data_IF_356181616936
#
_entry.id   IF_356181616936
#
_cell.length_a   1.000
_cell.length_b   1.000
_cell.length_c   1.000
_cell.angle_alpha   90.00
_cell.angle_beta   90.00
_cell.angle_gamma   90.00
#
_symmetry.space_group_name_H-M   'P 1'
#
loop_
_entity.id
_entity.type
_entity.pdbx_description
1 polymer ?
#
# COMPACT_ATOMS: atom_id res chain seq x y z
N UNK A 1 0.34 -23.81 5.82
CA UNK A 1 0.76 -24.94 5.74
C UNK A 1 0.85 -25.70 6.81
N UNK A 2 0.06 -25.24 8.02
CA UNK A 2 0.15 -26.50 9.46
C UNK A 2 1.27 -27.00 10.16
N UNK A 3 2.67 -25.85 9.72
CA UNK A 3 3.72 -25.59 10.55
C UNK A 3 3.66 -24.58 11.31
N UNK A 4 3.46 -24.82 13.00
CA UNK A 4 4.00 -23.29 13.78
C UNK A 4 4.89 -22.65 13.36
N UNK A 5 4.32 -21.31 13.27
CA UNK A 5 5.50 -20.77 13.26
C UNK A 5 7.04 -20.27 14.72
N UNK A 6 6.45 -20.95 15.82
CA UNK A 6 7.31 -21.37 16.82
C UNK A 6 8.21 -22.27 16.66
N UNK A 7 8.14 -22.82 15.75
CA UNK A 7 9.42 -23.81 15.42
C UNK A 7 10.11 -23.77 14.08
N UNK A 8 9.82 -22.36 13.59
CA UNK A 8 10.43 -21.77 12.57
C UNK A 8 11.83 -20.65 12.48
N UNK A 9 12.83 -20.86 12.24
CA UNK A 9 14.31 -19.64 12.27
C UNK A 9 13.43 -18.49 11.68
N UNK A 10 13.85 -17.23 12.46
CA UNK A 10 13.01 -16.21 12.22
C UNK A 10 13.63 -15.53 11.29
N UNK A 11 14.89 -15.93 11.00
CA UNK A 11 15.61 -15.19 8.94
C UNK A 11 14.69 -15.94 8.27
N UNK A 12 14.49 -17.38 7.83
CA UNK A 12 13.56 -17.62 7.42
C UNK A 12 12.21 -16.95 7.17
N UNK A 13 11.47 -17.18 8.52
CA UNK A 13 10.23 -16.72 8.46
C UNK A 13 9.57 -15.40 7.77
N UNK A 14 10.58 -14.83 8.32
CA UNK A 14 10.54 -13.00 8.05
C UNK A 14 11.26 -12.81 6.67
N UNK A 15 11.68 -13.74 5.59
CA UNK A 15 11.78 -13.86 4.31
C UNK A 15 10.63 -14.65 3.47
N UNK A 16 10.09 -14.86 4.32
CA UNK A 16 8.54 -15.09 3.44
C UNK A 16 7.05 -14.01 3.56
N UNK A 17 7.83 -12.88 4.26
CA UNK A 17 6.30 -11.66 4.88
C UNK A 17 7.44 -10.55 3.69
N UNK A 18 6.27 -9.75 3.38
CA UNK A 18 6.47 -8.14 3.11
C UNK A 18 5.91 -7.80 3.58
N UNK A 19 6.50 -6.60 3.83
CA UNK A 19 5.42 -5.28 4.79
C UNK A 19 5.75 -4.19 3.94
N UNK A 20 4.18 -3.27 3.84
CA UNK A 20 3.97 -2.27 3.41
C UNK A 20 3.48 -1.61 4.23
N UNK A 21 4.17 -0.13 5.04
CA UNK A 21 3.65 0.57 6.10
C UNK A 21 2.72 1.67 5.38
N UNK A 22 2.11 2.34 6.18
CA UNK A 22 1.41 3.64 5.79
C UNK A 22 2.91 4.80 5.43
N UNK A 23 3.30 4.97 6.85
CA UNK A 23 4.29 5.69 6.93
C UNK A 23 5.58 5.26 6.38
N UNK A 24 6.47 5.32 5.43
CA UNK A 24 7.60 5.01 4.79
C UNK A 24 9.03 5.72 4.91
N UNK A 25 9.04 4.18 5.87
CA UNK A 25 10.92 4.38 5.64
C UNK A 25 11.81 4.31 5.03
N UNK A 26 12.73 5.17 4.49
CA UNK A 26 13.54 4.90 3.49
C UNK A 26 15.02 5.33 4.57
N UNK A 27 15.63 4.40 4.30
CA UNK A 27 17.07 4.41 5.30
C UNK A 27 18.06 5.60 4.16
N UNK A 28 18.87 5.71 5.07
CA UNK A 28 19.91 7.20 4.47
C UNK A 28 21.27 5.93 4.20
N UNK A 29 21.23 6.29 2.40
CA UNK A 29 21.51 5.62 1.35
C UNK A 29 20.88 6.13 0.08
N UNK A 30 21.73 5.62 -1.05
CA UNK A 30 21.03 5.69 -2.26
C UNK A 30 19.35 5.15 -2.74
N UNK A 31 18.50 5.68 -3.66
CA UNK A 31 17.82 4.70 -4.50
C UNK A 31 17.88 3.27 -4.43
N UNK A 32 18.96 3.19 -5.15
CA UNK A 32 19.19 1.85 -5.43
C UNK A 32 19.18 0.82 -4.39
N UNK A 33 19.83 1.23 -2.83
CA UNK A 33 20.21 0.82 -1.65
C UNK A 33 18.53 0.63 -1.17
N UNK A 34 18.08 1.33 -0.92
CA UNK A 34 16.33 1.41 -0.43
C UNK A 34 15.71 0.08 -1.14
N UNK A 35 15.89 0.16 -2.43
CA UNK A 35 15.26 -0.94 -3.09
C UNK A 35 15.66 -1.92 -2.86
N UNK A 36 16.88 -2.49 -3.10
CA UNK A 36 17.67 -3.58 -3.21
C UNK A 36 17.82 -4.09 -1.45
N UNK A 37 17.21 -3.45 -0.60
CA UNK A 37 16.88 -3.56 0.56
C UNK A 37 15.89 -4.76 0.74
N UNK A 38 15.46 -5.35 0.28
CA UNK A 38 14.26 -6.18 0.04
C UNK A 38 15.13 -7.61 -0.34
N UNK A 39 16.00 -7.52 -1.20
CA UNK A 39 16.84 -8.73 -1.69
C UNK A 39 18.56 -8.13 -1.80
N UNK A 40 18.96 -8.07 -1.33
CA UNK A 40 20.69 -7.18 -1.03
C UNK A 40 21.49 -7.82 -1.96
N UNK A 41 20.94 -9.23 -2.44
CA UNK A 41 22.01 -9.38 -3.71
C UNK A 41 21.63 -9.39 -5.08
N UNK A 42 20.30 -8.72 -5.10
CA UNK A 42 19.65 -7.97 -6.41
C UNK A 42 20.80 -7.63 -7.03
N UNK A 43 20.48 -7.93 -8.55
CA UNK A 43 21.46 -6.90 -9.55
C UNK A 43 20.83 -5.50 -9.88
N UNK A 44 21.66 -4.48 -10.39
CA UNK A 44 21.05 -3.44 -10.47
C UNK A 44 19.95 -3.75 -11.98
N UNK A 45 19.79 -4.34 -12.81
CA UNK A 45 18.77 -4.58 -13.80
C UNK A 45 17.57 -5.07 -12.98
N UNK A 46 17.50 -6.05 -11.99
CA UNK A 46 16.41 -6.42 -11.35
C UNK A 46 15.70 -5.00 -10.24
N UNK A 47 16.75 -4.20 -9.97
CA UNK A 47 15.96 -2.78 -9.08
C UNK A 47 15.87 -2.32 -9.99
N UNK A 48 15.55 -2.12 -11.21
CA UNK A 48 15.35 -1.24 -12.33
C UNK A 48 14.40 -1.99 -12.98
N UNK A 49 13.92 -3.44 -12.71
CA UNK A 49 12.47 -3.67 -13.34
C UNK A 49 11.61 -3.51 -11.76
N UNK A 50 12.21 -3.66 -10.92
CA UNK A 50 11.01 -3.76 -9.88
C UNK A 50 10.59 -2.44 -9.57
N UNK A 51 11.47 -1.41 -9.53
CA UNK A 51 11.45 0.43 -10.01
C UNK A 51 10.02 0.87 -10.97
N UNK A 52 10.54 0.15 -12.01
CA UNK A 52 9.72 0.53 -13.24
C UNK A 52 8.25 -0.54 -12.70
N UNK A 53 7.76 -1.21 -12.44
CA UNK A 53 6.61 -2.36 -11.66
C UNK A 53 5.89 -1.49 -10.79
N UNK A 54 6.81 -0.71 -9.54
CA UNK A 54 6.54 0.16 -8.84
C UNK A 54 5.94 1.67 -9.39
N UNK A 55 6.00 1.98 -10.46
CA UNK A 55 5.80 3.28 -11.31
C UNK A 55 6.83 3.74 -11.22
N UNK A 56 8.26 4.04 -10.01
CA UNK A 56 8.96 4.62 -9.72
C UNK A 56 10.11 5.01 -10.58
N UNK A 57 10.31 4.49 -11.66
CA UNK A 57 11.45 4.47 -12.45
C UNK A 57 11.69 5.85 -12.91
N UNK A 58 10.19 6.33 -14.16
CA UNK A 58 10.54 7.41 -14.31
C UNK A 58 10.92 8.66 -13.99
N UNK A 59 10.42 9.24 -12.42
CA UNK A 59 10.94 9.94 -11.41
C UNK A 59 12.35 9.82 -11.01
N UNK A 60 12.78 8.65 -10.99
CA UNK A 60 14.30 8.07 -10.49
C UNK A 60 15.02 8.85 -11.21
N UNK A 61 15.20 8.41 -12.82
CA UNK A 61 15.69 9.27 -13.89
C UNK A 61 15.15 10.61 -13.78
N UNK A 62 15.01 11.15 -13.70
CA UNK A 62 14.45 12.76 -13.47
C UNK A 62 15.72 13.43 -12.32
N UNK A 63 16.11 12.31 -11.31
CA UNK A 63 17.22 13.01 -10.53
C UNK A 63 18.61 12.92 -11.14
N UNK A 64 19.53 13.82 -11.20
CA UNK A 64 20.95 13.62 -11.85
C UNK A 64 21.69 12.31 -11.76
N UNK A 65 21.76 12.05 -10.95
CA UNK A 65 22.66 10.87 -10.11
C UNK A 65 21.12 9.22 -10.52
N UNK A 66 19.86 9.91 -10.50
CA UNK A 66 19.51 8.63 -11.18
C UNK A 66 18.57 7.69 -9.68
N UNK A 67 19.29 6.60 -10.09
CA UNK A 67 19.60 5.28 -8.51
C UNK A 67 20.54 5.58 -7.50
N UNK A 68 21.94 6.69 -7.95
CA UNK A 68 22.52 6.44 -7.06
C UNK A 68 22.32 7.92 -6.21
N UNK A 69 21.32 8.80 -6.49
CA UNK A 69 20.52 9.69 -5.81
C UNK A 69 20.61 9.23 -4.47
N UNK A 70 20.98 10.22 -3.63
CA UNK A 70 21.30 10.03 -2.08
C UNK A 70 19.45 10.80 -1.58
N UNK A 71 18.88 9.55 -0.78
CA UNK A 71 17.98 9.90 0.44
C UNK A 71 17.87 9.25 1.58
N UNK A 72 16.92 9.96 2.39
CA UNK A 72 17.29 9.66 3.91
C UNK A 72 17.34 11.41 4.87
N UNK A 73 17.76 11.21 5.46
CA UNK A 73 17.62 13.15 6.90
C UNK A 73 19.04 13.69 5.80
N UNK A 74 19.86 12.73 5.35
CA UNK A 74 20.69 14.19 4.72
C UNK A 74 20.83 14.30 3.17
N UNK A 75 19.74 13.38 2.42
CA UNK A 75 19.57 13.58 1.21
C UNK A 75 18.35 14.13 0.90
N UNK A 76 18.21 14.06 -0.81
CA UNK A 76 17.30 14.14 -1.26
C UNK A 76 15.92 14.05 -0.67
N UNK A 77 14.89 14.61 -0.77
CA UNK A 77 13.83 14.77 0.44
C UNK A 77 12.71 13.75 -0.86
N UNK A 78 12.44 13.05 -1.06
CA UNK A 78 10.74 12.22 -1.41
C UNK A 78 9.78 12.71 -1.69
N UNK A 79 9.28 13.34 -2.30
CA UNK A 79 7.73 13.43 -1.90
C UNK A 79 7.01 12.10 -1.46
N UNK A 80 5.83 11.88 -0.44
CA UNK A 80 4.57 10.62 0.23
C UNK A 80 4.73 9.62 -1.07
N UNK A 81 4.51 10.16 -2.33
CA UNK A 81 4.28 9.31 -3.17
C UNK A 81 4.90 8.75 -4.32
N UNK A 82 6.77 9.19 -4.15
CA UNK A 82 7.54 8.69 -4.70
C UNK A 82 8.54 8.19 -3.41
N UNK A 83 8.15 8.15 -2.05
CA UNK A 83 8.82 7.29 -1.04
C UNK A 83 7.81 6.06 -0.82
N UNK A 84 6.64 6.17 -0.70
CA UNK A 84 5.93 5.08 -0.98
C UNK A 84 6.11 4.08 -2.63
N UNK A 85 6.32 4.84 -3.48
CA UNK A 85 6.78 4.29 -4.88
C UNK A 85 7.73 3.19 -4.79
N UNK A 86 9.00 3.81 -3.93
CA UNK A 86 10.13 3.02 -3.86
C UNK A 86 10.00 1.84 -2.23
N UNK A 87 9.25 2.26 -1.56
CA UNK A 87 8.55 1.14 -0.70
C UNK A 87 7.93 -0.07 -1.28
N UNK A 88 7.05 0.22 -2.34
CA UNK A 88 6.28 -0.87 -3.39
C UNK A 88 7.62 -1.55 -3.81
N UNK A 89 8.55 -0.63 -4.39
CA UNK A 89 9.63 -1.76 -5.20
C UNK A 89 10.40 -2.59 -4.45
N UNK A 90 10.49 -1.98 -3.80
CA UNK A 90 11.50 -3.03 -2.61
C UNK A 90 10.69 -3.72 -1.63
N UNK A 91 9.41 -4.53 -1.36
CA UNK A 91 8.38 -5.12 -1.36
C UNK A 91 7.59 -6.14 -3.05
N UNK A 92 8.36 -5.43 -3.67
CA UNK A 92 8.13 -6.25 -5.45
C UNK A 92 9.60 -7.44 -5.51
N UNK A 93 10.49 -6.13 -5.34
CA UNK A 93 11.90 -6.96 -5.02
C UNK A 93 12.29 -8.00 -4.46
N UNK A 94 11.95 -8.19 -3.32
CA UNK A 94 11.41 -8.96 -1.95
C UNK A 94 10.88 -10.43 -2.21
N UNK A 95 10.17 -10.41 -3.24
CA UNK A 95 9.36 -11.46 -4.03
C UNK A 95 8.66 -12.13 -2.68
N UNK A 96 8.04 -11.75 -2.07
CA UNK A 96 7.43 -12.39 -0.58
C UNK A 96 6.25 -13.16 -0.61
N UNK A 97 5.89 -14.49 -0.37
CA UNK A 97 4.73 -15.12 -0.40
C UNK A 97 3.90 -14.24 0.30
N UNK A 98 3.53 -13.94 1.65
CA UNK A 98 2.81 -13.35 2.27
C UNK A 98 3.03 -11.75 2.43
N UNK A 99 1.93 -10.97 1.97
CA UNK A 99 2.09 -9.50 2.40
C UNK A 99 1.41 -9.10 3.26
N UNK A 100 1.83 -7.84 4.20
CA UNK A 100 1.09 -7.19 5.00
C UNK A 100 0.92 -5.47 4.38
N UNK A 101 -0.45 -5.10 4.20
CA UNK A 101 -0.67 -4.02 3.95
C UNK A 101 -0.85 -3.22 5.04
N UNK A 102 -0.33 -2.03 5.18
CA UNK A 102 -0.93 -1.35 6.88
C UNK A 102 -1.20 0.24 5.89
N UNK A 103 -2.91 0.27 5.55
CA UNK A 103 -3.13 1.81 4.98
C UNK A 103 -1.94 2.50 4.22
N UNK A 104 -1.86 2.15 2.78
CA UNK A 104 -0.79 2.49 2.06
C UNK A 104 -1.08 3.80 1.39
N UNK A 105 -2.10 5.04 1.73
CA UNK A 105 -2.75 5.34 0.76
C UNK A 105 -3.47 6.96 1.10
N UNK A 106 -2.89 7.58 2.56
CA UNK A 106 -3.76 8.28 3.46
C UNK A 106 -3.15 9.85 3.42
N UNK A 107 -2.18 10.11 2.53
CA UNK A 107 -1.59 11.11 2.48
C UNK A 107 -1.14 12.04 0.93
N UNK A 108 -1.82 11.49 -0.47
CA UNK A 108 -1.29 11.07 -1.46
C UNK A 108 -2.24 12.49 -2.65
N UNK A 109 -1.47 13.36 -3.38
CA UNK A 109 -1.70 13.65 -4.20
C UNK A 109 -2.79 12.82 -5.47
N UNK A 110 -3.34 13.30 -5.99
CA UNK A 110 -4.23 12.19 -6.64
C UNK A 110 -3.82 11.55 -7.94
N UNK A 111 -2.83 12.35 -8.63
CA UNK A 111 -1.75 12.00 -9.82
C UNK A 111 -1.23 10.88 -8.88
N UNK A 112 -0.47 10.71 -7.74
CA UNK A 112 0.53 9.44 -7.19
C UNK A 112 -0.61 8.74 -6.65
N UNK A 113 -1.81 8.81 -6.53
CA UNK A 113 -2.53 7.82 -5.61
C UNK A 113 -2.79 6.79 -7.06
N UNK A 114 -3.02 6.97 -8.39
CA UNK A 114 -3.63 5.94 -9.61
C UNK A 114 -2.07 5.58 -9.62
N UNK A 115 -1.16 5.87 -9.64
CA UNK A 115 0.25 5.03 -9.90
C UNK A 115 0.11 4.18 -8.95
N UNK A 116 0.37 4.52 -6.92
CA UNK A 116 0.63 3.68 -6.07
C UNK A 116 -0.45 2.26 -6.12
N UNK A 117 -2.00 3.01 -6.51
CA UNK A 117 -2.89 1.93 -6.61
C UNK A 117 -2.44 0.95 -7.64
N UNK A 118 -2.34 1.23 -8.87
CA UNK A 118 -1.71 0.31 -9.70
C UNK A 118 -0.56 -0.25 -8.96
N UNK A 119 0.60 -0.18 -8.66
CA UNK A 119 1.54 -0.70 -8.64
C UNK A 119 1.44 -1.58 -6.79
N UNK A 120 0.50 -1.19 -6.24
CA UNK A 120 -0.20 -2.19 -5.26
C UNK A 120 -1.18 -3.18 -5.74
N UNK A 121 -1.80 -3.11 -7.11
CA UNK A 121 -2.75 -3.94 -7.55
C UNK A 121 -1.59 -5.22 -8.66
N UNK A 122 -0.18 -4.71 -8.92
CA UNK A 122 0.71 -5.28 -9.61
C UNK A 122 1.42 -6.50 -8.43
N UNK A 123 1.53 -5.39 -6.71
CA UNK A 123 2.14 -6.02 -6.02
C UNK A 123 0.87 -7.15 -5.41
N UNK A 124 0.08 -7.32 -5.54
CA UNK A 124 -0.72 -8.15 -4.58
C UNK A 124 -1.24 -9.80 -5.61
N UNK A 125 -0.65 -10.07 -6.75
CA UNK A 125 -0.84 -10.83 -7.97
C UNK A 125 0.07 -11.97 -7.15
N UNK A 126 -0.85 -12.65 -7.06
CA UNK A 126 -0.28 -14.45 -7.25
C UNK A 126 0.24 -14.35 -5.29
N UNK A 127 0.03 -13.31 -4.34
CA UNK A 127 0.24 -13.81 -3.36
C UNK A 127 -0.92 -13.49 -1.99
N UNK A 128 -0.44 -14.30 -0.96
CA UNK A 128 -1.38 -14.41 0.14
C UNK A 128 -1.44 -12.73 1.15
N UNK A 129 -2.45 -12.11 0.90
CA UNK A 129 -2.06 -10.97 1.29
C UNK A 129 -3.26 -10.26 2.58
N UNK A 130 -2.44 -9.87 3.59
CA UNK A 130 -3.42 -9.30 4.49
C UNK A 130 -3.39 -7.61 4.35
N UNK A 131 -4.72 -6.84 4.42
CA UNK A 131 -4.76 -5.60 3.88
C UNK A 131 -5.50 -5.13 5.25
N UNK A 132 -4.35 -4.05 5.99
CA UNK A 132 -5.62 -3.54 7.19
C UNK A 132 -5.70 -2.20 6.36
N UNK A 133 -7.27 -2.04 6.54
CA UNK A 133 -7.83 -0.96 5.31
C UNK A 133 -8.05 -0.13 6.04
N UNK A 134 -8.31 0.98 5.72
CA UNK A 134 -9.13 2.12 6.55
C UNK A 134 -9.95 2.85 5.01
N UNK A 135 -9.85 2.54 4.02
CA UNK A 135 -10.53 2.57 2.85
C UNK A 135 -11.45 1.94 2.49
N UNK A 136 -12.80 2.19 2.30
CA UNK A 136 -13.75 1.39 1.17
C UNK A 136 -13.08 0.53 -0.35
N UNK A 137 -12.63 1.48 -0.87
CA UNK A 137 -12.01 0.97 -2.18
C UNK A 137 -11.01 -0.35 -2.39
N UNK A 138 -10.53 -0.56 -0.72
CA UNK A 138 -9.20 -1.66 -0.53
C UNK A 138 -10.62 -3.13 -0.03
N UNK A 139 -11.11 -2.45 0.43
CA UNK A 139 -12.18 -3.43 1.14
C UNK A 139 -12.93 -4.01 0.81
N UNK A 140 -13.97 -2.95 -0.16
CA UNK A 140 -14.76 -4.21 -1.41
C UNK A 140 -14.23 -5.12 -2.18
N UNK A 141 -12.97 -5.13 -2.45
CA UNK A 141 -12.48 -6.17 -3.74
C UNK A 141 -11.58 -7.03 -3.19
N UNK A 142 -11.96 -7.19 -1.13
CA UNK A 142 -10.90 -8.07 -0.67
C UNK A 142 -12.10 -9.62 -1.14
N UNK A 143 -11.06 -10.85 -1.61
CA UNK A 143 -11.45 -12.45 -1.42
C UNK A 143 -12.34 -12.32 0.45
N UNK A 144 -11.77 -12.14 1.13
CA UNK A 144 -12.50 -12.24 2.39
C UNK A 144 -12.43 -11.28 3.27
N UNK A 145 -12.93 -10.98 4.25
CA UNK A 145 -12.80 -9.56 5.21
C UNK A 145 -13.45 -10.06 6.37
N UNK A 146 -12.31 -9.67 7.66
CA UNK A 146 -12.41 -10.05 8.88
C UNK A 146 -12.44 -9.07 9.88
N UNK A 147 -14.14 -9.08 10.19
CA UNK A 147 -14.30 -7.73 11.10
C UNK A 147 -14.01 -7.92 12.48
N UNK A 148 -12.80 -7.19 13.23
CA UNK A 148 -12.58 -6.72 14.39
C UNK A 148 -13.35 -5.87 15.64
N UNK A 149 -13.50 -6.16 16.32
CA UNK A 149 -13.98 -5.16 17.40
C UNK A 149 -13.66 -5.63 19.17
N UNK A 150 -12.80 -5.23 19.34
CA UNK A 150 -12.42 -5.36 21.20
C UNK A 150 -11.53 -6.22 21.44
N UNK A 151 -10.72 -7.14 20.02
CA UNK A 151 -9.74 -7.62 19.86
C UNK A 151 -10.33 -9.25 19.41
N UNK A 152 -11.44 -9.34 19.58
CA UNK A 152 -11.99 -10.34 18.61
C UNK A 152 -12.75 -9.82 17.30
N UNK A 153 -12.70 -11.40 16.86
CA UNK A 153 -13.65 -11.34 15.37
C UNK A 153 -14.61 -11.18 15.99
N UNK A 154 -15.86 -10.18 15.13
CA UNK A 154 -17.06 -10.53 14.83
C UNK A 154 -17.59 -10.59 14.14
N UNK A 155 -17.65 -10.98 12.74
CA UNK A 155 -17.74 -11.25 11.73
C UNK A 155 -16.53 -11.65 10.22
N UNK A 156 -17.82 -12.56 9.56
CA UNK A 156 -16.16 -12.84 8.49
C UNK A 156 -17.07 -12.66 7.65
N UNK A 157 -16.46 -12.29 6.28
CA UNK A 157 -17.18 -12.58 5.30
C UNK A 157 -16.98 -11.70 3.63
N UNK A 158 -17.63 -11.76 2.31
CA UNK A 158 -17.53 -11.12 1.55
C UNK A 158 -17.70 -9.40 2.05
N UNK A 159 -17.65 -8.66 1.07
CA UNK A 159 -18.51 -7.69 1.16
C UNK A 159 -19.76 -7.36 1.46
N UNK A 160 -20.54 -8.12 0.30
CA UNK A 160 -21.90 -8.30 0.21
C UNK A 160 -22.57 -9.11 1.44
N UNK A 161 -21.88 -9.89 1.31
CA UNK A 161 -22.06 -10.98 3.11
C UNK A 161 -22.37 -10.12 4.16
N UNK A 162 -21.26 -9.22 4.80
CA UNK A 162 -21.38 -8.41 5.62
C UNK A 162 -22.09 -7.47 5.59
N UNK A 163 -22.37 -6.37 4.21
CA UNK A 163 -23.78 -5.47 4.13
C UNK A 163 -24.96 -6.21 4.87
N UNK A 164 -24.80 -7.40 4.28
CA UNK A 164 -26.67 -7.97 4.62
C UNK A 164 -26.16 -8.48 5.95
N UNK A 165 -25.55 -9.00 6.26
CA UNK A 165 -25.50 -9.74 8.03
C UNK A 165 -24.94 -8.71 9.05
N UNK A 166 -23.89 -7.86 8.91
CA UNK A 166 -23.13 -7.28 9.87
C UNK A 166 -23.59 -5.75 9.96
N UNK A 167 -24.30 -5.32 11.01
CA UNK A 167 -24.71 -4.10 11.55
C UNK A 167 -23.45 -3.12 11.89
N UNK A 168 -22.20 -3.86 12.69
CA UNK A 168 -20.89 -3.21 12.66
C UNK A 168 -20.47 -2.67 11.43
N UNK A 169 -20.20 -4.04 10.54
CA UNK A 169 -19.48 -3.32 9.57
C UNK A 169 -20.28 -2.21 8.24
N UNK A 170 -21.65 -2.47 8.60
CA UNK A 170 -22.42 -1.31 7.61
C UNK A 170 -22.31 -0.15 8.15
N UNK A 171 -22.40 -0.42 9.63
CA UNK A 171 -22.54 1.38 9.96
C UNK A 171 -20.82 1.72 9.58
N UNK A 172 -20.09 1.12 10.15
CA UNK A 172 -18.41 1.29 9.67
C UNK A 172 -18.76 1.88 7.63
N UNK A 173 -18.84 0.97 7.14
CA UNK A 173 -18.92 1.62 5.45
C UNK A 173 -20.34 3.11 5.58
N UNK A 174 -21.07 3.10 5.82
CA UNK A 174 -21.75 3.84 5.87
C UNK A 174 -21.23 5.15 6.46
N UNK A 175 -20.20 5.44 7.74
CA UNK A 175 -19.84 6.33 7.94
C UNK A 175 -18.39 7.08 6.91
N UNK A 176 -18.00 5.99 6.79
CA UNK A 176 -16.77 6.46 5.43
C UNK A 176 -17.14 7.24 3.76
N UNK A 177 -18.92 6.59 4.25
CA UNK A 177 -19.69 7.32 2.39
C UNK A 177 -19.86 8.86 2.69
N UNK A 178 -20.07 8.78 4.19
CA UNK A 178 -20.75 10.43 4.81
C UNK A 178 -19.26 11.12 4.93
N UNK A 179 -18.81 10.85 4.94
CA UNK A 179 -17.36 11.23 4.96
C UNK A 179 -16.87 11.99 3.90
N UNK A 180 -17.38 11.10 2.42
CA UNK A 180 -16.67 11.54 1.28
C UNK A 180 -17.18 12.84 0.80
N UNK A 181 -18.53 12.65 1.49
CA UNK A 181 -19.56 14.29 0.79
C UNK A 181 -19.06 15.30 1.07
N UNK A 182 -17.95 15.80 1.56
CA UNK A 182 -17.62 17.10 1.41
C UNK A 182 -16.37 17.65 0.43
N UNK A 183 -16.78 17.88 -0.93
CA UNK A 183 -15.63 18.04 -1.99
C UNK A 183 -16.36 18.12 -3.43
N UNK A 184 -17.51 19.20 -3.33
CA UNK A 184 -18.21 19.51 -4.53
C UNK A 184 -18.85 20.54 -3.82
N UNK A 185 -18.08 21.74 -3.86
CA UNK A 185 -18.74 23.06 -4.02
C UNK A 185 -19.26 23.13 -5.14
N UNK A 186 -20.13 23.20 -5.64
CA UNK A 186 -21.00 23.76 -6.97
C UNK A 186 -22.33 24.26 -6.39
N UNK A 187 -22.05 25.61 -6.03
CA UNK A 187 -23.41 26.63 -5.75
C UNK A 187 -24.51 26.06 -5.93
N UNK A 188 -25.48 26.06 -5.22
CA UNK A 188 -27.00 26.24 -5.47
C UNK A 188 -27.46 27.24 -6.51
N UNK A 189 -27.39 26.88 -8.03
CA UNK A 189 -28.34 28.15 -8.70
C UNK A 189 -29.74 27.78 -7.91
N UNK A 190 -30.26 28.33 -7.46
CA UNK A 190 -31.62 28.90 -6.97
C UNK A 190 -32.30 30.10 -7.50
N UNK A 191 -32.77 30.48 -8.84
CA UNK A 191 -33.79 31.98 -8.28
C UNK A 191 -33.52 33.03 -9.42
N UNK A 192 -33.38 33.05 -10.84
CA UNK A 192 -33.75 34.31 -11.59
C UNK A 192 -34.47 33.77 -12.57
N UNK A 193 -35.49 33.60 -12.88
CA UNK A 193 -36.56 34.62 -13.73
C UNK A 193 -37.89 33.87 -13.39
N UNK A 194 -39.28 35.37 -13.47
CA UNK A 194 -40.51 35.17 -13.48
C UNK A 194 -41.05 33.85 -12.05
#
# INVERSE_FOLDING_TARGET
NGVDLRDLKLRSYRELIGLVQQDVFLFDGTIAENIAYGRPDATPEQIRDAARRANAHAFIEQFPEGYETIVGERGVRLSGGQAQRVSIARALLADCRILILDEATSNLDSESEQLIQSSLAELLQDRTTFVIAHRLSTIVHADLIVVLSAGRVVDTGTHADLMAGCEFYRRMVERQQRGMSFGDDAVPAAGWLE
#
